data_IF_135462150058
#
_entry.id   IF_135462150058
#
_cell.length_a   1.000
_cell.length_b   1.000
_cell.length_c   1.000
_cell.angle_alpha   90.00
_cell.angle_beta   90.00
_cell.angle_gamma   90.00
#
_symmetry.space_group_name_H-M   'P 1'
#
loop_
_entity.id
_entity.type
_entity.pdbx_description
1 polymer ?
#
# COMPACT_ATOMS: atom_id res chain seq x y z
N UNK A 1 -25.07 -5.30 12.83
CA UNK A 1 -24.46 -5.78 13.99
C UNK A 1 -23.59 -6.44 13.20
N UNK A 2 -22.25 -5.85 13.26
CA UNK A 2 -21.10 -6.48 12.66
C UNK A 2 -20.78 -7.97 13.39
N UNK A 3 -20.69 -8.81 12.60
CA UNK A 3 -20.68 -10.67 13.31
C UNK A 3 -19.01 -10.86 13.69
N UNK A 4 -19.23 -11.13 14.97
CA UNK A 4 -17.96 -11.75 15.27
C UNK A 4 -16.74 -12.63 14.95
N UNK A 5 -17.48 -13.21 13.51
CA UNK A 5 -16.41 -14.06 12.90
C UNK A 5 -16.30 -12.98 11.66
N UNK A 6 -16.15 -11.81 11.28
CA UNK A 6 -15.92 -10.83 10.48
C UNK A 6 -14.71 -10.04 11.07
N UNK A 7 -14.46 -10.34 12.15
CA UNK A 7 -13.00 -10.17 12.53
C UNK A 7 -11.76 -11.38 12.65
N UNK A 8 -12.21 -12.01 12.14
CA UNK A 8 -11.26 -13.32 11.74
C UNK A 8 -10.65 -13.17 10.83
N UNK A 9 -9.53 -13.72 10.46
CA UNK A 9 -8.62 -13.31 9.35
C UNK A 9 -8.00 -14.35 9.10
N UNK A 10 -8.28 -15.26 7.98
CA UNK A 10 -7.52 -16.81 7.52
C UNK A 10 -5.79 -16.54 7.01
N UNK A 11 -5.33 -17.66 6.97
CA UNK A 11 -4.07 -17.23 6.28
C UNK A 11 -4.57 -17.20 4.81
N UNK A 12 -5.16 -17.97 4.18
CA UNK A 12 -5.64 -17.45 2.88
C UNK A 12 -6.19 -15.76 2.74
N UNK A 13 -6.55 -15.39 3.22
CA UNK A 13 -6.58 -14.17 2.89
C UNK A 13 -5.31 -13.29 3.39
N UNK A 14 -4.64 -13.57 4.40
CA UNK A 14 -3.10 -13.08 4.32
C UNK A 14 -2.25 -13.08 3.06
N UNK A 15 -2.57 -14.15 2.22
CA UNK A 15 -2.08 -14.62 1.39
C UNK A 15 -2.79 -13.50 -0.06
N UNK A 16 -3.74 -13.72 0.14
CA UNK A 16 -4.35 -12.90 -0.78
C UNK A 16 -4.56 -11.40 -0.86
N UNK A 17 -4.37 -10.70 0.30
CA UNK A 17 -3.71 -9.45 0.73
C UNK A 17 -2.40 -9.38 0.37
N UNK A 18 -1.56 -10.06 0.10
CA UNK A 18 0.27 -10.28 0.05
C UNK A 18 0.32 -10.04 -1.48
N UNK A 19 -0.56 -10.73 -2.35
CA UNK A 19 -0.74 -10.56 -3.41
C UNK A 19 -1.10 -9.13 -3.93
N UNK A 20 -1.64 -8.65 -3.13
CA UNK A 20 -1.88 -6.99 -3.43
C UNK A 20 -1.21 -6.14 -2.88
N UNK A 21 0.09 -6.46 -1.99
CA UNK A 21 0.63 -5.63 -1.77
C UNK A 21 0.31 -5.16 -0.30
N UNK A 22 -0.44 -5.62 0.60
CA UNK A 22 -1.19 -5.32 1.58
C UNK A 22 -0.40 -6.72 2.70
N UNK A 23 0.71 -5.83 3.73
CA UNK A 23 1.24 -6.51 4.71
C UNK A 23 -0.27 -6.98 5.77
N UNK A 24 0.34 -8.24 6.46
CA UNK A 24 -0.49 -8.69 7.54
C UNK A 24 -0.96 -7.57 8.45
N UNK A 25 0.17 -6.74 8.90
CA UNK A 25 -0.29 -5.47 9.87
C UNK A 25 -0.99 -5.06 9.40
N UNK A 26 -1.16 -4.45 8.19
CA UNK A 26 -1.68 -3.49 7.81
C UNK A 26 -3.63 -3.69 7.82
N UNK A 27 -3.33 -5.47 7.05
CA UNK A 27 -4.57 -6.36 6.84
C UNK A 27 -5.45 -6.21 8.44
N UNK A 28 -4.68 -6.58 8.83
CA UNK A 28 -4.92 -6.69 10.55
C UNK A 28 -5.88 -5.07 11.31
N UNK A 29 -5.12 -4.45 11.25
CA UNK A 29 -5.89 -3.03 11.23
C UNK A 29 -6.81 -2.77 10.39
N UNK A 30 -6.86 -2.71 8.87
CA UNK A 30 -8.31 -2.53 8.63
C UNK A 30 -9.46 -3.22 8.66
N UNK A 31 -9.41 -4.88 9.44
CA UNK A 31 -10.37 -5.17 9.67
C UNK A 31 -10.35 -4.94 11.18
N UNK A 32 -9.34 -5.21 12.06
CA UNK A 32 -9.83 -5.15 13.39
C UNK A 32 -10.03 -3.51 14.43
N UNK A 33 -9.07 -3.05 13.74
CA UNK A 33 -8.96 -1.49 14.40
C UNK A 33 -10.39 -0.31 13.49
N UNK A 34 -10.06 -0.43 12.47
CA UNK A 34 -10.84 0.27 11.59
C UNK A 34 -12.58 -0.49 10.81
N UNK A 35 -12.50 -1.49 11.14
CA UNK A 35 -13.95 -2.16 10.71
C UNK A 35 -14.23 -1.96 9.57
N UNK A 36 -13.13 -2.17 8.52
CA UNK A 36 -13.34 -2.16 7.03
C UNK A 36 -13.75 -3.84 6.77
N UNK A 37 -15.00 -3.42 5.71
CA UNK A 37 -14.79 -4.88 4.68
C UNK A 37 -13.88 -5.34 4.02
N UNK A 38 -13.77 -6.88 4.63
CA UNK A 38 -12.53 -7.88 4.30
C UNK A 38 -12.08 -7.71 2.56
N UNK A 39 -13.17 -7.63 1.62
CA UNK A 39 -12.51 -7.32 0.33
C UNK A 39 -12.35 -6.00 0.27
N UNK A 40 -12.46 -4.87 0.94
CA UNK A 40 -12.04 -3.61 0.59
C UNK A 40 -10.62 -3.62 1.80
N UNK A 41 -10.50 -4.24 2.88
CA UNK A 41 -9.78 -4.30 3.36
C UNK A 41 -8.23 -5.09 2.51
N UNK A 42 -8.58 -6.48 1.67
CA UNK A 42 -7.64 -6.94 1.09
C UNK A 42 -7.02 -6.59 -0.44
N UNK A 43 -8.11 -5.50 -1.22
CA UNK A 43 -7.99 -4.83 -2.63
C UNK A 43 -7.07 -3.52 -2.16
N UNK A 44 -7.87 -2.49 -1.46
CA UNK A 44 -7.07 -0.96 -1.46
C UNK A 44 -6.08 -0.67 -0.88
N UNK A 45 -5.40 -0.12 -2.17
CA UNK A 45 -3.80 -0.25 -2.17
C UNK A 45 -3.10 0.63 -0.88
N UNK A 46 -2.18 0.54 -0.28
CA UNK A 46 -1.56 0.93 0.80
C UNK A 46 -1.19 2.58 0.43
N UNK A 47 -1.44 3.40 1.28
CA UNK A 47 -1.16 5.37 0.88
C UNK A 47 0.72 5.69 0.72
N UNK A 48 1.00 4.19 1.87
CA UNK A 48 2.44 3.98 2.27
C UNK A 48 2.68 3.07 2.38
N UNK A 49 2.80 2.23 1.01
CA UNK A 49 4.12 1.69 0.53
C UNK A 49 5.28 1.50 0.69
N UNK A 50 6.08 1.40 2.13
CA UNK A 50 7.46 1.34 2.06
C UNK A 50 8.32 0.55 1.08
N UNK A 51 7.75 -0.53 0.69
CA UNK A 51 8.21 -0.93 -0.70
C UNK A 51 8.31 -0.01 -2.11
N UNK A 52 7.32 1.09 -2.30
CA UNK A 52 7.58 1.90 -3.81
C UNK A 52 8.74 2.19 -4.21
N UNK A 53 9.37 3.28 -3.33
CA UNK A 53 10.81 3.97 -3.15
C UNK A 53 11.58 2.58 -3.24
N UNK A 54 11.88 1.76 -2.39
CA UNK A 54 12.89 -0.12 -2.96
C UNK A 54 12.62 0.41 -4.13
N UNK A 55 11.55 -0.47 -5.24
CA UNK A 55 11.46 -0.50 -6.44
C UNK A 55 11.56 -0.05 -7.05
N UNK A 56 11.48 1.63 -7.07
CA UNK A 56 11.30 2.82 -7.82
C UNK A 56 12.93 3.58 -7.69
N UNK A 57 13.85 3.17 -6.53
CA UNK A 57 14.58 4.08 -6.37
C UNK A 57 15.88 4.01 -7.15
N UNK A 58 15.97 3.15 -8.08
CA UNK A 58 17.04 2.80 -9.52
C UNK A 58 16.31 3.84 -10.57
N UNK A 59 15.22 3.52 -11.04
CA UNK A 59 14.74 4.49 -12.15
C UNK A 59 14.55 5.61 -11.90
N UNK A 60 14.14 6.11 -10.75
CA UNK A 60 14.25 7.54 -9.78
C UNK A 60 15.76 8.38 -10.09
N UNK A 61 16.91 7.60 -9.19
CA UNK A 61 18.05 7.91 -9.38
C UNK A 61 18.71 8.43 -10.56
N UNK A 62 18.26 7.23 -11.72
CA UNK A 62 18.57 7.64 -13.08
C UNK A 62 18.21 8.69 -13.27
N UNK A 63 17.02 8.98 -13.03
CA UNK A 63 16.23 10.34 -13.72
C UNK A 63 16.86 11.57 -12.67
N UNK A 64 17.37 11.37 -11.54
CA UNK A 64 17.58 12.58 -11.02
C UNK A 64 17.06 13.12 -10.09
N UNK A 65 15.60 12.16 -9.97
CA UNK A 65 14.92 12.49 -8.65
C UNK A 65 15.50 11.51 -7.50
N UNK A 66 15.73 12.78 -6.12
CA UNK A 66 15.30 12.43 -4.80
C UNK A 66 14.49 11.88 -4.27
N UNK A 67 14.29 10.77 -3.16
CA UNK A 67 13.60 10.51 -1.98
C UNK A 67 12.29 11.45 -1.63
N UNK A 68 13.15 12.69 -1.29
CA UNK A 68 12.53 13.54 -0.64
C UNK A 68 11.41 14.55 -2.18
N UNK A 69 11.99 14.28 -3.21
CA UNK A 69 11.27 14.83 -4.19
C UNK A 69 9.65 14.12 -4.54
N UNK A 70 10.39 12.27 -4.76
CA UNK A 70 9.29 11.39 -5.04
C UNK A 70 8.43 11.17 -3.87
N UNK A 71 8.98 11.46 -2.99
CA UNK A 71 7.75 11.44 -1.43
C UNK A 71 6.75 12.62 -1.81
N UNK A 72 6.83 13.84 -2.32
CA UNK A 72 6.43 15.20 -2.02
C UNK A 72 5.33 14.84 -3.29
N UNK A 73 5.84 14.57 -4.62
CA UNK A 73 5.12 14.37 -5.75
C UNK A 73 3.51 13.26 -5.46
N UNK A 74 4.39 12.02 -4.25
CA UNK A 74 3.39 11.09 -4.44
C UNK A 74 2.54 11.65 -3.29
N UNK A 75 2.78 12.87 -1.96
CA UNK A 75 1.48 13.80 -1.41
C UNK A 75 0.84 14.19 -1.93
N UNK A 76 1.22 15.09 -3.21
CA UNK A 76 0.16 15.66 -3.99
C UNK A 76 -0.37 14.56 -5.00
N UNK A 77 -0.90 13.59 -5.01
CA UNK A 77 -1.13 12.43 -5.33
C UNK A 77 -0.93 12.27 -7.42
N UNK A 78 0.03 12.46 -7.54
CA UNK A 78 0.76 11.77 -8.78
C UNK A 78 1.51 10.76 -8.43
N UNK A 79 0.83 9.98 -9.82
CA UNK A 79 1.35 8.42 -10.01
C UNK A 79 2.51 8.13 -10.13
N UNK A 80 2.78 6.81 -9.72
CA UNK A 80 3.99 6.08 -9.62
C UNK A 80 5.11 6.84 -10.36
N UNK A 81 4.46 6.25 -11.77
CA UNK A 81 5.84 6.30 -12.99
C UNK A 81 5.50 8.06 -12.92
N UNK A 82 5.29 8.75 -12.87
CA UNK A 82 4.75 10.47 -12.82
C UNK A 82 5.78 10.88 -11.69
N UNK A 83 5.67 10.48 -10.35
CA UNK A 83 6.72 10.97 -9.62
C UNK A 83 7.83 10.43 -9.86
N UNK A 84 8.31 9.47 -10.71
CA UNK A 84 9.53 9.44 -10.98
C UNK A 84 10.34 9.84 -11.98
N UNK A 85 9.10 10.30 -13.30
CA UNK A 85 9.78 10.64 -14.42
C UNK A 85 10.85 12.28 -14.32
N UNK A 86 11.23 12.34 -15.33
CA UNK A 86 11.98 13.79 -15.53
C UNK A 86 11.02 15.07 -16.49
N UNK A 87 10.35 15.88 -15.55
CA UNK A 87 9.16 16.75 -16.19
C UNK A 87 9.79 17.28 -18.25
#
# INVERSE_FOLDING_TARGET
MQNPYDYYITPEEYEAAAKNGISNELLTRRIRNLGWDKEIAMTKPSRYNANRWKNIKEIALKNGISHSTYTARIKKGWRLMQSVSHL
#
